data_IF_831953115057
#
_entry.id   IF_831953115057
#
_cell.length_a   1.000
_cell.length_b   1.000
_cell.length_c   1.000
_cell.angle_alpha   90.00
_cell.angle_beta   90.00
_cell.angle_gamma   90.00
#
_symmetry.space_group_name_H-M   'P 1'
#
loop_
_entity.id
_entity.type
_entity.pdbx_description
1 polymer ?
#
# COMPACT_ATOMS: atom_id res chain seq x y z
N UNK A 1 -2.91 0.24 30.56
CA UNK A 1 -2.10 -0.74 29.55
C UNK A 1 -0.67 -1.41 29.01
N UNK A 2 -0.42 -2.53 29.03
CA UNK A 2 0.99 -2.84 28.47
C UNK A 2 1.37 -2.58 27.21
N UNK A 3 2.55 -1.56 27.50
CA UNK A 3 3.15 -1.06 25.99
C UNK A 3 3.63 -1.19 24.88
N UNK A 4 3.41 -2.76 25.06
CA UNK A 4 3.64 -3.80 23.50
C UNK A 4 2.03 -3.65 23.01
N UNK A 5 0.64 -3.64 23.94
CA UNK A 5 -0.56 -3.33 23.25
C UNK A 5 -0.96 -1.69 22.59
N UNK A 6 0.25 -1.19 23.17
CA UNK A 6 -0.04 0.62 22.64
C UNK A 6 0.77 0.39 21.64
N UNK A 7 2.07 0.02 21.55
CA UNK A 7 2.56 -0.34 20.84
C UNK A 7 2.02 -0.69 19.26
N UNK A 8 1.53 -2.05 19.44
CA UNK A 8 0.51 -2.57 17.95
C UNK A 8 -0.75 -1.48 17.61
N UNK A 9 -1.27 -1.00 18.64
CA UNK A 9 -2.69 -0.12 18.39
C UNK A 9 -2.03 0.89 17.51
N UNK A 10 -1.20 1.54 18.24
CA UNK A 10 -0.22 2.69 17.29
C UNK A 10 -0.34 2.24 15.86
N UNK A 11 0.96 1.89 15.95
CA UNK A 11 1.34 0.51 14.92
C UNK A 11 0.41 0.32 13.91
N UNK A 12 -0.97 0.08 13.76
CA UNK A 12 -2.35 -0.26 13.32
C UNK A 12 -2.62 1.00 12.76
N UNK A 13 -2.97 1.96 13.45
CA UNK A 13 -3.12 3.26 13.34
C UNK A 13 -2.46 4.28 12.40
N UNK A 14 -0.68 4.13 12.35
CA UNK A 14 -0.49 4.25 11.66
C UNK A 14 -0.47 4.13 10.55
N UNK A 15 0.23 2.91 10.34
CA UNK A 15 -0.10 1.92 8.93
C UNK A 15 -1.38 1.77 8.11
N UNK A 16 -2.38 1.93 8.94
CA UNK A 16 -3.94 2.31 8.38
C UNK A 16 -4.20 3.31 7.99
N UNK A 17 -3.86 4.41 8.66
CA UNK A 17 -3.82 5.92 8.22
C UNK A 17 -2.92 6.34 6.68
N UNK A 18 -2.01 6.42 6.82
CA UNK A 18 -1.20 5.88 5.45
C UNK A 18 -1.76 5.18 4.40
N UNK A 19 -2.46 3.71 4.22
CA UNK A 19 -2.85 3.36 3.56
C UNK A 19 -3.92 3.93 2.84
N UNK A 20 -5.33 4.39 3.99
CA UNK A 20 -6.18 5.36 3.56
C UNK A 20 -5.76 6.75 3.17
N UNK A 21 -4.87 7.19 3.36
CA UNK A 21 -4.26 8.69 2.13
C UNK A 21 -4.03 7.90 1.07
N UNK A 22 -2.92 7.10 1.11
CA UNK A 22 -2.26 6.82 -0.33
C UNK A 22 -3.44 5.93 -1.28
N UNK A 23 -4.46 5.71 -0.67
CA UNK A 23 -5.68 5.31 -1.45
C UNK A 23 -6.42 6.16 -2.22
N UNK A 24 -7.05 7.19 -0.99
CA UNK A 24 -7.82 8.34 -1.50
C UNK A 24 -6.38 9.66 -2.23
N UNK A 25 -5.40 9.26 -2.16
CA UNK A 25 -4.74 10.13 -3.22
C UNK A 25 -4.71 9.53 -4.59
N UNK A 26 -5.60 8.50 -5.05
CA UNK A 26 -5.46 7.64 -6.14
C UNK A 26 -6.63 8.48 -7.09
N UNK A 27 -7.48 9.04 -6.15
CA UNK A 27 -9.22 9.72 -6.84
C UNK A 27 -8.47 10.99 -7.06
N UNK A 28 -7.59 11.66 -6.54
CA UNK A 28 -7.40 13.06 -6.73
C UNK A 28 -6.45 13.37 -8.18
N UNK A 29 -6.92 13.92 -9.16
CA UNK A 29 -6.50 13.93 -10.55
C UNK A 29 -4.87 14.66 -9.62
N UNK A 30 -4.06 14.27 -10.68
CA UNK A 30 -2.37 14.73 -10.71
C UNK A 30 -2.67 16.10 -11.74
N UNK A 31 -2.21 17.20 -11.75
CA UNK A 31 -1.66 18.31 -12.41
C UNK A 31 -1.07 17.81 -13.93
N UNK A 32 -1.23 18.20 -15.13
CA UNK A 32 -0.49 18.10 -16.12
C UNK A 32 0.94 18.33 -16.30
N UNK A 33 1.82 17.88 -16.46
CA UNK A 33 3.24 18.23 -16.45
C UNK A 33 3.38 19.85 -17.20
N UNK A 34 3.94 20.24 -16.76
CA UNK A 34 4.63 21.81 -17.26
C UNK A 34 5.22 21.78 -18.75
N UNK A 35 4.20 22.61 -19.04
CA UNK A 35 4.78 22.62 -20.73
C UNK A 35 6.26 22.96 -21.16
N UNK A 36 7.00 23.54 -19.91
CA UNK A 36 8.58 23.42 -20.14
C UNK A 36 9.24 22.24 -20.21
N UNK A 37 8.67 21.06 -19.73
CA UNK A 37 8.83 19.83 -19.96
C UNK A 37 8.07 18.84 -20.63
N UNK A 38 7.49 19.58 -21.97
CA UNK A 38 6.88 18.90 -22.93
C UNK A 38 8.02 18.46 -23.98
N UNK A 39 8.46 17.60 -24.55
CA UNK A 39 9.49 17.38 -25.26
C UNK A 39 10.50 17.32 -25.07
N UNK A 40 10.97 17.11 -24.27
CA UNK A 40 11.87 16.44 -23.11
C UNK A 40 12.12 15.01 -23.31
N UNK A 41 12.98 13.96 -23.75
CA UNK A 41 12.92 12.58 -23.89
C UNK A 41 13.03 12.15 -22.66
N UNK A 42 12.13 11.42 -22.39
CA UNK A 42 12.20 10.66 -20.89
C UNK A 42 13.12 9.54 -20.84
N UNK A 43 13.66 9.09 -19.83
CA UNK A 43 14.29 7.56 -19.41
C UNK A 43 13.31 6.81 -19.75
N UNK A 44 14.37 5.56 -20.26
CA UNK A 44 13.47 4.34 -20.59
C UNK A 44 12.62 3.96 -19.49
N UNK A 45 13.01 3.89 -17.82
CA UNK A 45 12.28 3.64 -16.91
C UNK A 45 11.45 4.27 -17.04
N UNK A 46 11.41 5.90 -17.21
CA UNK A 46 10.15 6.94 -16.30
C UNK A 46 9.06 6.73 -17.16
N UNK A 47 9.58 6.17 -18.83
CA UNK A 47 8.85 5.92 -19.59
C UNK A 47 7.67 4.38 -19.21
N UNK A 48 8.38 3.61 -18.95
CA UNK A 48 7.91 2.36 -18.45
C UNK A 48 6.73 2.65 -17.25
N UNK A 49 7.36 3.12 -16.35
CA UNK A 49 6.19 3.08 -15.24
C UNK A 49 5.20 3.91 -15.89
N UNK A 50 5.04 5.36 -16.89
CA UNK A 50 4.34 5.74 -17.35
C UNK A 50 3.20 4.95 -17.88
N UNK A 51 3.79 4.05 -18.90
CA UNK A 51 3.10 3.49 -19.80
C UNK A 51 2.56 2.56 -18.38
N UNK A 52 2.61 1.65 -17.44
CA UNK A 52 2.14 0.75 -16.80
C UNK A 52 0.74 1.24 -16.49
N UNK A 53 1.61 2.59 -15.65
CA UNK A 53 0.20 3.56 -14.46
C UNK A 53 -1.03 3.85 -15.65
N UNK A 54 -0.43 4.52 -16.76
CA UNK A 54 -1.21 4.79 -17.70
C UNK A 54 -2.55 3.71 -18.32
N UNK A 55 -1.78 2.74 -18.70
CA UNK A 55 -2.51 1.77 -19.02
C UNK A 55 -3.87 0.91 -17.89
N UNK A 56 -3.22 1.20 -16.62
CA UNK A 56 -4.08 0.89 -15.46
C UNK A 56 -4.98 2.21 -14.90
N UNK A 57 -4.83 3.36 -15.61
CA UNK A 57 -5.80 4.42 -15.55
C UNK A 57 -6.93 4.93 -16.40
N UNK A 58 -6.10 4.40 -17.90
CA UNK A 58 -6.67 4.46 -19.11
C UNK A 58 -8.37 3.67 -18.95
N UNK A 59 -8.42 2.36 -18.15
CA UNK A 59 -9.16 1.57 -18.20
C UNK A 59 -10.65 1.82 -17.70
N UNK A 60 -9.98 2.66 -16.23
CA UNK A 60 -11.22 2.98 -15.17
C UNK A 60 -11.50 2.24 -14.36
N UNK A 61 -11.03 1.12 -14.68
CA UNK A 61 -11.19 -0.19 -13.22
C UNK A 61 -10.48 -0.38 -12.61
N UNK A 62 -8.59 -0.49 -12.55
CA UNK A 62 -7.91 -1.17 -11.51
C UNK A 62 -7.19 -0.21 -10.75
N UNK A 63 -6.58 0.81 -11.46
CA UNK A 63 -6.35 1.87 -10.69
C UNK A 63 -7.32 2.88 -9.33
N UNK A 64 -8.58 2.83 -9.45
CA UNK A 64 -9.89 3.01 -8.22
C UNK A 64 -9.95 2.17 -7.59
N UNK A 65 -10.25 0.55 -8.67
CA UNK A 65 -10.29 -1.13 -7.76
C UNK A 65 -8.77 -0.86 -6.37
N UNK A 66 -7.84 -0.55 -6.74
CA UNK A 66 -6.51 -0.27 -6.22
C UNK A 66 -6.68 0.44 -4.68
N UNK A 67 -7.06 1.95 -5.37
CA UNK A 67 -7.16 2.66 -4.37
C UNK A 67 -8.38 2.89 -3.30
N UNK A 68 -9.81 1.97 -3.44
CA UNK A 68 -10.63 1.56 -2.84
C UNK A 68 -10.40 0.14 -2.04
N UNK A 69 -9.18 -0.66 -1.83
CA UNK A 69 -8.73 -1.76 -1.62
C UNK A 69 -7.85 -1.29 -0.48
N UNK A 70 -7.04 0.10 -0.97
CA UNK A 70 -6.03 1.04 0.32
C UNK A 70 -6.86 1.14 1.32
N UNK A 71 -7.74 2.07 1.23
CA UNK A 71 -8.87 2.71 1.98
C UNK A 71 -9.79 1.91 2.39
N UNK A 72 -10.17 0.34 1.98
CA UNK A 72 -10.98 -0.24 2.83
C UNK A 72 -9.89 -1.00 4.04
N UNK A 73 -8.82 -1.71 3.56
CA UNK A 73 -7.82 -2.46 4.42
C UNK A 73 -7.34 -1.68 5.57
N UNK A 74 -6.74 -0.01 4.90
CA UNK A 74 -6.19 0.94 6.00
C UNK A 74 -7.45 1.13 6.97
N UNK A 75 -9.05 1.23 6.97
CA UNK A 75 -9.85 1.47 7.70
C UNK A 75 -10.21 0.25 8.39
N UNK A 76 -10.02 -1.11 8.23
CA UNK A 76 -10.02 -2.05 8.82
C UNK A 76 -9.39 -2.13 10.10
N UNK A 77 -8.10 -1.78 9.92
CA UNK A 77 -6.36 -1.65 10.74
C UNK A 77 -6.81 -0.51 11.66
N UNK A 78 -7.56 0.72 11.16
CA UNK A 78 -7.78 1.61 12.45
C UNK A 78 -8.96 1.15 12.84
N UNK A 79 -10.26 0.45 12.78
CA UNK A 79 -11.34 -0.05 13.26
C UNK A 79 -10.98 -0.56 14.58
N UNK A 80 -9.60 -1.56 14.53
CA UNK A 80 -9.22 -2.47 15.56
C UNK A 80 -9.96 -3.69 15.64
N UNK A 81 -11.43 -3.45 15.58
CA UNK A 81 -12.68 -4.72 15.20
C UNK A 81 -11.62 -5.61 14.24
N UNK A 82 -11.42 -5.03 12.89
CA UNK A 82 -11.55 -5.98 11.95
C UNK A 82 -9.77 -5.90 11.75
N UNK A 83 -9.33 -5.69 12.67
CA UNK A 83 -7.79 -5.75 12.52
C UNK A 83 -7.11 -6.58 11.92
N UNK A 84 -7.30 -7.83 12.04
CA UNK A 84 -6.82 -9.14 11.33
C UNK A 84 -7.14 -9.28 10.45
N UNK A 85 -8.56 -8.97 9.91
CA UNK A 85 -8.89 -8.90 8.38
C UNK A 85 -8.19 -8.01 7.70
N UNK A 86 -8.05 -6.68 7.95
CA UNK A 86 -7.20 -5.54 7.44
C UNK A 86 -5.49 -6.08 7.25
N UNK A 87 -5.09 -6.36 7.80
CA UNK A 87 -3.82 -6.75 8.25
C UNK A 87 -3.69 -8.44 7.12
N UNK A 88 -4.56 -8.92 6.94
CA UNK A 88 -4.06 -10.39 6.20
C UNK A 88 -4.49 -9.61 4.64
N UNK A 89 -5.24 -8.92 4.12
CA UNK A 89 -5.69 -8.28 3.38
C UNK A 89 -5.06 -7.53 2.78
N UNK A 90 -4.46 -6.62 3.42
CA UNK A 90 -3.29 -5.59 3.25
C UNK A 90 -1.72 -6.51 2.57
N UNK A 91 -1.46 -7.52 2.91
CA UNK A 91 -0.69 -8.61 2.13
C UNK A 91 -0.29 -8.75 1.10
N UNK A 92 -1.31 -9.11 -0.06
CA UNK A 92 -0.99 -8.98 -1.59
C UNK A 92 -1.19 -7.62 -2.05
N UNK A 93 -1.75 -6.89 -1.43
CA UNK A 93 -1.82 -5.27 -1.74
C UNK A 93 -0.29 -4.85 -1.67
N UNK A 94 0.05 -4.29 -0.31
CA UNK A 94 1.37 -3.98 -0.08
C UNK A 94 3.14 -4.77 -0.56
N UNK A 95 2.54 -6.12 -1.00
CA UNK A 95 3.45 -6.66 -1.84
C UNK A 95 3.39 -6.12 -2.97
N UNK A 96 2.17 -6.30 -3.98
CA UNK A 96 2.35 -5.84 -5.35
C UNK A 96 2.92 -4.44 -4.97
N UNK A 97 2.27 -3.06 -4.09
CA UNK A 97 3.12 -2.03 -3.77
C UNK A 97 4.40 -2.39 -3.73
N UNK A 98 4.53 -3.06 -2.97
CA UNK A 98 6.80 -3.19 -3.01
C UNK A 98 6.84 -3.93 -4.01
N UNK A 99 6.57 -4.89 -4.82
CA UNK A 99 7.27 -5.02 -6.08
C UNK A 99 7.00 -4.12 -7.29
N UNK A 100 5.68 -3.69 -7.51
CA UNK A 100 5.91 -2.29 -8.35
C UNK A 100 7.30 -1.28 -8.29
N UNK A 101 7.57 -0.94 -6.99
CA UNK A 101 8.84 0.04 -6.67
C UNK A 101 10.14 -0.93 -7.00
N UNK A 102 10.04 -2.49 -6.78
CA UNK A 102 11.45 -3.33 -7.19
C UNK A 102 11.69 -3.49 -8.19
N UNK A 103 10.65 -3.40 -9.00
CA UNK A 103 10.93 -3.85 -10.56
C UNK A 103 10.87 -2.52 -11.48
N UNK A 104 10.27 -1.70 -11.13
CA UNK A 104 9.94 -0.18 -11.92
C UNK A 104 10.63 0.83 -11.77
N UNK A 105 10.93 1.06 -10.31
CA UNK A 105 11.37 2.19 -9.58
C UNK A 105 12.58 1.56 -8.57
N UNK A 106 13.55 0.56 -9.26
CA UNK A 106 14.75 0.58 -8.24
C UNK A 106 15.57 1.46 -7.91
N UNK A 107 15.37 2.65 -8.60
CA UNK A 107 16.72 3.34 -8.83
C UNK A 107 15.83 4.85 -7.42
N UNK A 108 14.80 4.41 -7.08
CA UNK A 108 13.82 5.24 -6.27
C UNK A 108 14.06 4.66 -4.93
N UNK A 109 15.41 4.30 -4.86
CA UNK A 109 15.59 4.00 -3.00
C UNK A 109 15.22 4.29 -2.10
N UNK A 110 14.60 5.51 -1.68
CA UNK A 110 13.74 6.04 -0.56
C UNK A 110 12.59 5.24 -0.69
N UNK A 111 11.69 5.16 -2.02
CA UNK A 111 10.12 4.67 -2.09
C UNK A 111 10.34 2.83 -2.15
N UNK A 112 11.35 2.65 -2.52
CA UNK A 112 11.37 1.12 -2.60
C UNK A 112 11.95 0.76 -0.87
N UNK A 113 12.48 1.21 0.04
CA UNK A 113 13.12 1.06 1.42
C UNK A 113 11.54 1.18 2.14
N UNK A 114 11.14 2.79 2.12
CA UNK A 114 9.43 2.58 2.15
C UNK A 114 8.10 1.57 1.96
N UNK A 115 8.32 0.83 1.09
CA UNK A 115 6.94 -0.11 0.60
C UNK A 115 7.63 -1.00 1.34
N UNK A 116 8.90 -1.59 1.44
CA UNK A 116 9.50 -2.53 1.76
C UNK A 116 8.89 -2.18 3.35
N UNK A 117 8.95 -1.57 3.92
CA UNK A 117 8.80 -1.05 5.42
C UNK A 117 7.42 -1.41 6.12
N UNK A 118 6.59 -0.83 5.08
CA UNK A 118 5.10 -1.00 5.12
C UNK A 118 4.65 -2.52 4.51
N UNK A 119 5.19 -3.12 3.91
CA UNK A 119 5.03 -4.55 4.11
C UNK A 119 5.69 -5.38 5.32
N UNK A 120 7.04 -5.28 5.93
CA UNK A 120 7.51 -5.68 7.31
C UNK A 120 6.70 -5.61 8.13
N UNK A 121 5.82 -4.16 8.46
CA UNK A 121 5.75 -3.83 9.24
C UNK A 121 4.33 -4.79 9.55
N UNK A 122 3.30 -4.45 8.15
CA UNK A 122 2.54 -5.36 8.14
C UNK A 122 2.33 -6.77 8.64
N UNK A 123 3.66 -7.77 8.15
CA UNK A 123 4.07 -9.05 8.40
C UNK A 123 4.71 -9.26 10.05
N UNK A 124 4.58 -8.19 10.69
CA UNK A 124 5.00 -8.07 11.82
C UNK A 124 3.57 -8.30 12.85
N UNK A 125 2.81 -7.38 12.10
CA UNK A 125 1.38 -6.99 12.93
C UNK A 125 0.58 -8.60 12.71
N UNK A 126 0.69 -9.39 11.60
CA UNK A 126 0.14 -10.81 11.16
C UNK A 126 0.98 -11.31 12.24
N UNK A 127 2.32 -11.54 12.49
CA UNK A 127 3.06 -12.16 13.48
C UNK A 127 2.47 -12.19 14.75
N UNK A 128 2.62 -11.10 15.39
CA UNK A 128 1.82 -11.00 16.68
C UNK A 128 0.47 -11.15 16.84
N UNK A 129 -0.54 -11.06 15.66
CA UNK A 129 -2.25 -12.13 15.85
C UNK A 129 -1.99 -13.02 15.06
N UNK A 130 -0.85 -14.15 15.24
CA UNK A 130 -0.76 -15.48 14.89
C UNK A 130 -1.78 -16.32 15.14
N UNK A 131 -1.68 -16.38 16.90
CA UNK A 131 -2.47 -17.59 17.08
C UNK A 131 -4.23 -16.77 17.13
N UNK A 132 -4.44 -15.82 16.97
CA UNK A 132 -5.85 -15.32 16.39
C UNK A 132 -5.92 -15.63 14.75
N UNK A 133 -5.22 -15.69 13.77
CA UNK A 133 -4.92 -16.05 12.68
C UNK A 133 -4.79 -17.47 12.75
N UNK A 134 -4.41 -18.27 12.99
CA UNK A 134 -4.59 -19.93 13.64
C UNK A 134 -5.56 -20.09 13.81
N UNK A 135 -6.57 -19.50 14.94
CA UNK A 135 -8.03 -20.03 15.25
C UNK A 135 -8.93 -19.52 13.64
N UNK A 136 -8.63 -18.72 13.11
CA UNK A 136 -9.38 -17.97 12.22
C UNK A 136 -9.33 -18.86 11.05
N UNK A 137 -8.22 -19.22 10.75
CA UNK A 137 -7.62 -19.87 9.39
C UNK A 137 -7.24 -21.76 8.87
N UNK A 138 -6.96 -21.90 10.80
CA UNK A 138 -5.86 -22.92 10.64
C UNK A 138 -6.48 -24.40 11.41
N UNK A 139 -7.60 -23.85 12.25
CA UNK A 139 -8.06 -25.03 13.38
C UNK A 139 -9.26 -25.37 12.20
N UNK A 140 -9.50 -26.20 12.65
CA UNK A 140 -11.11 -27.23 12.12
C UNK A 140 -11.39 -27.40 13.26
#
# INVERSE_FOLDING_TARGET
MNKLKILILVTRIALGGLFVYAGAQKFIPKPPRPAAEQGVELPDHVVKIKSMIGGLKGTGYFWPQLGVAEIVCGLLLISQLYALLGAVMLVPLSLNIFLFHLYLEPHEVGELIQTGFYLLINMALLAYDYPKLKIAFLTK
#
